data_IF_079340635494
#
_entry.id   IF_079340635494
#
_cell.length_a   1.000
_cell.length_b   1.000
_cell.length_c   1.000
_cell.angle_alpha   90.00
_cell.angle_beta   90.00
_cell.angle_gamma   90.00
#
_symmetry.space_group_name_H-M   'P 1'
#
loop_
_entity.id
_entity.type
_entity.pdbx_description
1 polymer ?
#
# COMPACT_ATOMS: atom_id res chain seq x y z
N UNK A 1 43.42 49.58 9.56
CA UNK A 1 42.33 48.37 10.30
C UNK A 1 41.26 48.29 9.08
N UNK A 2 41.09 47.49 8.14
CA UNK A 2 39.96 47.77 7.96
C UNK A 2 39.47 45.83 7.02
N UNK A 3 38.54 45.67 8.46
CA UNK A 3 38.43 43.76 7.36
C UNK A 3 37.15 44.14 7.23
N UNK A 4 37.21 43.42 5.71
CA UNK A 4 36.21 43.12 4.78
C UNK A 4 34.86 42.52 5.78
N UNK A 5 34.06 42.93 5.48
CA UNK A 5 32.66 41.81 5.78
C UNK A 5 32.51 41.14 4.48
N UNK A 6 33.70 39.86 4.42
CA UNK A 6 33.34 38.80 3.71
C UNK A 6 31.58 38.57 4.11
N UNK A 7 30.81 38.81 3.55
CA UNK A 7 29.39 38.44 3.73
C UNK A 7 29.32 37.15 2.35
N UNK A 8 29.87 35.97 3.22
CA UNK A 8 29.58 34.41 3.15
C UNK A 8 28.23 34.26 2.57
N UNK A 9 28.17 34.15 0.89
CA UNK A 9 26.92 33.77 0.56
C UNK A 9 26.79 32.59 1.12
N UNK A 10 25.20 32.40 1.00
CA UNK A 10 24.31 31.09 1.89
C UNK A 10 25.29 30.12 0.85
N UNK A 11 25.32 28.61 1.94
CA UNK A 11 25.42 27.50 0.53
C UNK A 11 24.04 27.30 -0.14
N UNK A 12 24.78 26.69 -1.05
CA UNK A 12 23.64 26.17 -2.34
C UNK A 12 22.73 25.46 -1.12
N UNK A 13 21.56 25.13 -1.36
CA UNK A 13 20.30 24.37 -1.06
C UNK A 13 20.49 22.92 -1.88
N UNK A 14 20.15 21.78 -1.02
CA UNK A 14 20.26 20.86 -1.33
C UNK A 14 18.85 19.72 -1.11
N UNK A 15 18.16 20.35 -2.20
CA UNK A 15 16.82 19.88 -1.62
C UNK A 15 16.88 18.51 -2.35
N UNK A 16 15.59 17.63 -1.38
CA UNK A 16 14.97 16.59 -1.90
C UNK A 16 13.62 16.38 -1.22
N UNK A 17 12.98 15.81 -2.41
CA UNK A 17 11.33 15.56 -1.52
C UNK A 17 10.87 15.26 -3.04
N UNK A 18 9.38 14.32 -2.23
CA UNK A 18 8.76 13.25 -3.15
C UNK A 18 7.26 13.94 -3.11
N UNK A 19 6.76 13.42 -4.21
CA UNK A 19 5.40 13.75 -4.07
C UNK A 19 4.70 12.31 -3.66
N UNK A 20 4.40 11.51 -2.71
CA UNK A 20 3.17 10.50 -2.25
C UNK A 20 2.59 9.86 -3.02
N UNK A 21 1.52 10.90 -3.13
CA UNK A 21 0.13 10.31 -3.88
C UNK A 21 -1.02 11.94 -4.38
N UNK A 22 -1.27 11.61 -5.50
CA UNK A 22 -2.51 12.77 -5.89
C UNK A 22 -3.59 11.70 -5.81
N UNK A 23 -4.77 12.29 -4.51
CA UNK A 23 -6.03 11.61 -4.66
C UNK A 23 -7.19 11.83 -4.29
N UNK A 24 -8.31 11.87 -4.29
CA UNK A 24 -9.44 11.97 -3.68
C UNK A 24 -9.18 14.12 -3.49
N UNK A 25 -8.35 14.63 -4.90
CA UNK A 25 -8.65 16.39 -5.05
C UNK A 25 -7.61 16.39 -4.12
N UNK A 26 -6.24 16.09 -3.78
CA UNK A 26 -5.86 16.50 -3.02
C UNK A 26 -3.65 15.69 -3.54
N UNK A 27 -2.79 16.57 -2.80
CA UNK A 27 -1.83 15.94 -3.42
C UNK A 27 -0.85 15.89 -1.98
N UNK A 28 0.07 15.00 -1.66
CA UNK A 28 0.43 14.57 -0.73
C UNK A 28 1.71 14.67 -0.91
N UNK A 29 2.60 15.10 0.18
CA UNK A 29 4.37 14.98 -0.04
C UNK A 29 5.12 15.68 0.92
N UNK A 30 6.60 15.58 0.67
CA UNK A 30 7.36 16.10 1.41
C UNK A 30 8.79 16.66 0.89
N UNK A 31 9.08 17.79 1.22
CA UNK A 31 10.80 18.26 0.68
C UNK A 31 11.48 18.98 1.88
N UNK A 32 12.32 18.48 2.10
CA UNK A 32 13.58 19.42 2.83
C UNK A 32 14.95 19.80 2.26
N UNK A 33 15.12 20.24 2.90
CA UNK A 33 16.53 21.05 2.67
C UNK A 33 17.91 20.59 2.99
N UNK A 34 18.58 19.46 2.92
CA UNK A 34 20.02 18.62 3.54
C UNK A 34 20.85 19.78 4.46
N UNK A 35 21.21 20.72 3.46
CA UNK A 35 21.89 21.33 3.54
C UNK A 35 21.33 23.11 5.04
N UNK A 36 20.06 23.02 5.00
CA UNK A 36 19.49 23.55 6.07
C UNK A 36 17.87 22.57 6.81
N UNK A 37 18.34 21.87 7.14
CA UNK A 37 17.58 20.65 7.84
C UNK A 37 16.46 21.12 9.04
N UNK A 38 16.75 23.23 9.56
CA UNK A 38 15.64 23.31 10.25
C UNK A 38 14.71 24.08 9.31
N UNK A 39 14.74 24.12 8.06
CA UNK A 39 14.24 24.78 7.41
C UNK A 39 13.00 24.56 6.43
N UNK A 40 11.94 25.33 6.77
CA UNK A 40 10.63 24.61 5.70
C UNK A 40 10.59 24.86 4.20
N UNK A 41 10.43 24.07 3.35
CA UNK A 41 10.97 24.72 2.23
C UNK A 41 9.21 25.17 1.76
N UNK A 42 8.80 25.91 0.54
CA UNK A 42 7.63 26.14 0.10
C UNK A 42 8.38 25.58 -1.33
N UNK A 43 6.53 24.60 -1.28
CA UNK A 43 6.41 24.02 -2.41
C UNK A 43 5.35 24.43 -3.66
N UNK A 44 5.76 25.07 -4.91
CA UNK A 44 4.92 25.53 -5.85
C UNK A 44 4.45 24.28 -6.66
N UNK A 45 3.24 23.87 -7.10
CA UNK A 45 2.40 23.53 -7.65
C UNK A 45 2.34 24.40 -9.12
N UNK A 46 1.98 23.82 -10.18
CA UNK A 46 2.40 24.17 -11.41
C UNK A 46 1.68 23.32 -12.53
N UNK A 47 1.24 23.95 -13.62
CA UNK A 47 0.57 23.08 -14.70
C UNK A 47 1.24 23.48 -15.92
N UNK A 48 2.16 23.32 -16.64
CA UNK A 48 2.93 24.23 -17.38
C UNK A 48 3.21 24.92 -17.00
N UNK A 49 2.83 26.25 -17.40
CA UNK A 49 4.34 27.73 -17.05
C UNK A 49 2.62 28.57 -15.84
N UNK A 50 1.28 27.73 -15.47
CA UNK A 50 0.68 28.07 -14.58
C UNK A 50 1.34 27.94 -12.59
N UNK A 51 1.04 29.24 -12.28
CA UNK A 51 1.26 28.40 -10.89
C UNK A 51 -0.32 28.24 -10.35
N UNK A 52 -0.37 27.16 -9.71
CA UNK A 52 -1.83 26.50 -9.35
C UNK A 52 -1.67 27.05 -8.09
N UNK A 53 -0.60 26.88 -7.14
CA UNK A 53 -1.12 26.58 -5.73
C UNK A 53 0.50 26.80 -5.16
N UNK A 54 0.69 26.96 -3.72
CA UNK A 54 1.55 26.89 -2.89
C UNK A 54 1.69 26.46 -1.41
N UNK A 55 2.13 25.81 -1.13
CA UNK A 55 2.27 25.16 0.17
C UNK A 55 4.01 24.67 0.98
N UNK A 56 3.65 25.05 1.98
CA UNK A 56 5.15 24.86 3.00
C UNK A 56 5.04 23.48 3.47
N UNK A 57 6.42 23.04 3.06
CA UNK A 57 6.52 21.85 3.87
C UNK A 57 7.17 22.30 5.56
N UNK A 58 6.00 22.01 5.84
CA UNK A 58 5.80 22.23 7.68
C UNK A 58 4.85 21.43 8.88
N UNK A 59 4.71 20.27 7.66
CA UNK A 59 3.76 19.69 8.78
C UNK A 59 4.34 18.45 9.05
N UNK A 60 4.41 17.96 10.11
CA UNK A 60 4.93 16.54 11.16
C UNK A 60 4.49 15.21 10.32
N UNK A 61 5.51 14.36 10.32
CA UNK A 61 5.48 13.23 9.83
C UNK A 61 6.28 11.85 10.61
N UNK A 62 5.64 11.45 11.52
CA UNK A 62 6.91 9.93 11.85
C UNK A 62 7.78 9.68 11.22
N UNK A 63 7.13 9.17 10.06
CA UNK A 63 8.28 8.29 9.37
C UNK A 63 9.55 9.34 8.80
N UNK A 64 9.40 10.80 8.63
CA UNK A 64 10.39 11.20 8.28
C UNK A 64 11.35 11.70 9.00
N UNK A 65 10.74 11.82 10.53
CA UNK A 65 11.91 11.75 11.91
C UNK A 65 12.35 10.52 12.27
N UNK A 66 12.10 9.14 11.76
CA UNK A 66 12.86 7.94 11.64
C UNK A 66 13.74 7.70 10.78
N UNK A 67 13.32 8.42 9.71
CA UNK A 67 14.45 8.14 8.27
C UNK A 67 15.39 8.96 8.40
N UNK A 68 15.76 10.13 9.14
CA UNK A 68 16.84 11.60 9.21
C UNK A 68 16.13 12.52 8.43
N UNK A 69 15.39 12.42 8.16
CA UNK A 69 14.62 13.82 7.52
C UNK A 69 14.35 14.93 8.67
N UNK A 70 15.39 16.13 8.68
CA UNK A 70 15.21 17.05 9.63
C UNK A 70 15.19 16.73 10.98
N UNK A 71 14.03 17.75 11.03
CA UNK A 71 13.16 17.23 12.89
C UNK A 71 12.05 16.90 12.18
N UNK A 72 11.55 15.83 11.06
CA UNK A 72 10.41 15.55 10.59
C UNK A 72 9.19 15.98 10.63
N UNK A 73 9.45 17.48 10.21
CA UNK A 73 8.26 18.64 10.14
C UNK A 73 8.87 19.23 8.35
N UNK A 74 8.48 17.92 7.76
CA UNK A 74 9.12 18.48 6.32
C UNK A 74 8.10 17.75 5.23
N UNK A 75 6.45 17.53 5.93
CA UNK A 75 5.59 17.52 5.03
C UNK A 75 4.43 18.38 4.81
N UNK A 76 3.85 18.27 3.59
CA UNK A 76 2.71 18.83 3.19
C UNK A 76 1.36 18.32 2.60
N UNK A 77 0.47 18.65 2.88
CA UNK A 77 -0.85 18.22 1.93
C UNK A 77 -1.58 19.63 1.96
N UNK A 78 -1.96 19.62 0.68
CA UNK A 78 -3.02 20.86 0.14
C UNK A 78 -4.11 19.88 -1.01
N UNK A 79 -5.35 20.67 -1.12
CA UNK A 79 -6.35 20.67 -2.01
C UNK A 79 -5.70 20.76 -3.59
N UNK A 80 -5.79 19.75 -4.38
CA UNK A 80 -5.82 20.35 -5.60
C UNK A 80 -6.61 20.03 -6.74
N UNK A 81 -7.20 20.80 -7.26
CA UNK A 81 -8.31 20.55 -8.74
C UNK A 81 -7.42 20.79 -9.89
N UNK A 82 -7.78 19.85 -10.46
CA UNK A 82 -6.76 19.88 -12.18
C UNK A 82 -7.99 19.22 -13.12
N UNK A 83 -7.81 20.07 -13.98
CA UNK A 83 -8.73 20.23 -15.34
C UNK A 83 -8.24 18.13 -15.44
N UNK A 84 -9.43 17.74 -16.93
CA UNK A 84 -8.62 16.76 -16.84
C UNK A 84 -7.53 16.55 -18.10
N UNK A 85 -6.39 15.71 -17.77
CA UNK A 85 -5.49 16.09 -18.79
C UNK A 85 -4.58 16.91 -18.38
N UNK A 86 -4.22 17.57 -16.93
CA UNK A 86 -3.59 18.50 -16.76
C UNK A 86 -2.80 17.22 -15.78
N UNK A 87 -0.94 17.90 -16.06
CA UNK A 87 -0.14 16.90 -15.76
C UNK A 87 0.40 18.35 -14.57
N UNK A 88 0.76 17.92 -13.04
CA UNK A 88 1.14 18.82 -12.24
C UNK A 88 2.47 18.75 -12.24
N UNK A 89 3.52 19.82 -11.88
CA UNK A 89 4.59 20.07 -11.40
C UNK A 89 4.88 20.35 -10.05
N UNK A 90 5.51 19.82 -9.21
CA UNK A 90 5.87 20.39 -8.08
C UNK A 90 7.27 20.73 -7.97
N UNK A 91 7.33 22.29 -7.37
CA UNK A 91 9.05 22.41 -7.33
C UNK A 91 8.90 22.85 -6.01
N UNK A 92 10.06 22.39 -4.90
CA UNK A 92 10.78 22.84 -3.84
C UNK A 92 11.22 24.02 -3.67
N UNK A 93 11.11 25.31 -3.21
CA UNK A 93 12.12 26.21 -3.26
C UNK A 93 12.70 26.57 -2.03
N UNK A 94 13.99 27.10 -2.08
CA UNK A 94 14.35 27.22 -0.14
C UNK A 94 13.96 28.58 -0.14
N UNK A 95 13.72 29.15 0.96
CA UNK A 95 13.16 30.31 1.58
C UNK A 95 14.58 31.22 1.91
N UNK A 96 15.83 30.67 1.82
CA UNK A 96 16.98 30.99 2.36
C UNK A 96 17.87 31.54 0.49
N UNK A 97 17.79 30.75 -0.12
CA UNK A 97 18.52 30.74 -1.06
C UNK A 97 17.90 31.46 -2.28
N UNK A 98 16.41 30.66 -2.27
CA UNK A 98 15.50 31.18 -3.64
C UNK A 98 15.60 29.83 -4.68
N UNK A 99 17.08 29.04 -4.22
CA UNK A 99 17.16 27.37 -5.51
C UNK A 99 15.48 26.70 -5.02
N UNK A 100 15.93 26.62 -6.46
CA UNK A 100 14.82 25.45 -7.08
C UNK A 100 14.86 24.16 -7.30
N UNK A 101 13.82 23.07 -6.59
CA UNK A 101 14.50 21.91 -7.28
C UNK A 101 12.97 20.92 -7.89
N UNK A 102 13.11 20.36 -8.43
CA UNK A 102 11.57 19.53 -9.08
C UNK A 102 11.38 18.53 -7.77
N UNK A 103 10.37 18.26 -7.25
CA UNK A 103 10.04 17.39 -6.73
C UNK A 103 9.82 15.64 -7.60
N UNK A 104 10.01 14.78 -7.50
CA UNK A 104 10.26 13.36 -7.80
C UNK A 104 8.78 13.17 -7.69
N UNK A 105 7.26 12.89 -8.83
CA UNK A 105 5.85 12.42 -8.80
C UNK A 105 6.07 11.08 -8.86
N UNK A 106 4.92 10.83 -8.18
CA UNK A 106 5.36 9.01 -8.05
C UNK A 106 4.87 8.58 -9.25
N UNK A 107 5.65 7.78 -9.83
CA UNK A 107 5.29 6.95 -11.23
C UNK A 107 3.86 6.13 -10.89
N UNK A 108 3.24 5.57 -12.13
CA UNK A 108 1.86 5.14 -12.48
C UNK A 108 2.37 3.63 -12.26
N UNK A 109 3.66 3.56 -11.79
CA UNK A 109 3.43 1.71 -11.38
C UNK A 109 3.91 1.73 -9.87
N UNK A 110 4.07 2.80 -9.07
CA UNK A 110 4.03 3.36 -8.17
C UNK A 110 2.58 3.15 -7.24
N UNK A 111 2.10 4.26 -7.43
CA UNK A 111 0.57 4.78 -7.44
C UNK A 111 -0.16 2.98 -7.45
N UNK A 112 -0.12 2.35 -8.35
CA UNK A 112 -0.61 1.33 -8.22
C UNK A 112 -0.42 -0.13 -7.52
N UNK A 113 0.42 0.38 -7.29
CA UNK A 113 1.12 -0.97 -6.30
C UNK A 113 0.54 -0.25 -4.80
N UNK A 114 0.77 0.66 -4.55
CA UNK A 114 0.30 0.80 -3.54
C UNK A 114 -1.46 0.65 -3.40
N UNK A 115 -1.97 1.55 -4.20
CA UNK A 115 -3.16 1.57 -4.55
C UNK A 115 -3.99 -0.13 -4.75
N UNK A 116 -3.27 -0.76 -5.34
CA UNK A 116 -4.09 -1.91 -5.57
C UNK A 116 -3.44 -3.10 -5.31
N UNK A 117 -1.88 -3.59 -4.50
CA UNK A 117 -1.33 -4.55 -3.62
C UNK A 117 -1.94 -4.61 -2.60
N UNK A 118 -1.58 -3.43 -2.23
CA UNK A 118 -2.21 -3.06 -0.50
C UNK A 118 -3.63 -3.19 -0.12
N UNK A 119 -4.38 -3.57 -0.77
CA UNK A 119 -5.80 -3.49 -0.10
C UNK A 119 -6.43 -5.36 -0.47
N UNK A 120 -6.05 -5.95 -1.76
CA UNK A 120 -5.44 -6.99 -2.17
C UNK A 120 -5.02 -7.98 -0.59
N UNK A 121 -3.97 -7.35 -0.49
CA UNK A 121 -2.87 -8.16 0.72
C UNK A 121 -4.00 -8.20 2.26
N UNK A 122 -4.56 -7.01 2.30
CA UNK A 122 -5.41 -7.03 3.28
C UNK A 122 -6.72 -7.98 3.57
N UNK A 123 -7.22 -7.99 2.27
CA UNK A 123 -8.34 -8.84 2.14
C UNK A 123 -8.04 -9.99 2.19
N UNK A 124 -6.83 -10.27 1.72
CA UNK A 124 -6.20 -12.21 1.64
C UNK A 124 -5.77 -12.33 3.00
N UNK A 125 -5.31 -11.92 3.74
CA UNK A 125 -4.88 -11.61 5.21
C UNK A 125 -6.40 -11.87 6.40
N UNK A 126 -7.50 -11.29 6.01
CA UNK A 126 -8.34 -11.29 6.03
C UNK A 126 -9.53 -12.64 6.08
N UNK A 127 -9.04 -13.57 4.89
CA UNK A 127 -9.72 -14.40 4.70
C UNK A 127 -8.87 -15.68 5.33
N UNK A 128 -7.23 -15.86 5.29
CA UNK A 128 -7.02 -16.41 5.95
C UNK A 128 -7.18 -16.87 7.48
N UNK A 129 -7.72 -15.60 8.23
CA UNK A 129 -7.82 -15.19 9.40
C UNK A 129 -9.30 -15.92 9.42
N UNK A 130 -9.64 -16.08 8.86
CA UNK A 130 -11.57 -16.66 8.74
C UNK A 130 -11.65 -17.61 8.57
N UNK A 131 -10.22 -18.44 8.06
CA UNK A 131 -10.40 -20.06 7.59
C UNK A 131 -9.59 -20.70 9.21
N UNK A 132 -8.45 -20.00 9.54
CA UNK A 132 -8.05 -20.68 10.90
C UNK A 132 -8.91 -20.40 11.89
N UNK A 133 -9.82 -19.52 11.99
CA UNK A 133 -10.91 -19.43 13.18
C UNK A 133 -11.86 -20.28 12.75
N UNK A 134 -11.91 -21.40 11.57
CA UNK A 134 -13.43 -22.09 11.35
C UNK A 134 -12.57 -23.53 11.55
N UNK A 135 -11.20 -23.95 11.30
CA UNK A 135 -10.50 -24.84 11.25
C UNK A 135 -10.27 -24.68 13.00
N UNK A 136 -9.81 -24.33 13.88
CA UNK A 136 -10.28 -24.41 15.28
C UNK A 136 -11.04 -24.28 16.08
N UNK A 137 -12.27 -23.87 15.88
CA UNK A 137 -13.93 -23.96 15.94
C UNK A 137 -14.01 -25.94 15.75
N UNK A 138 -13.75 -25.97 14.27
CA UNK A 138 -13.99 -27.54 14.13
C UNK A 138 -13.26 -28.38 14.86
N UNK A 139 -11.35 -28.32 15.09
CA UNK A 139 -10.92 -29.32 15.71
C UNK A 139 -11.44 -29.08 17.31
N UNK A 140 -12.00 -28.18 17.94
CA UNK A 140 -12.61 -27.92 19.25
C UNK A 140 -14.04 -29.13 19.68
N UNK A 141 -14.56 -28.48 18.50
CA UNK A 141 -15.83 -29.36 18.18
C UNK A 141 -15.46 -31.23 18.35
N UNK A 142 -14.53 -31.36 17.63
CA UNK A 142 -14.02 -33.00 17.85
C UNK A 142 -13.72 -33.39 18.82
N UNK A 143 -12.69 -32.34 19.52
CA UNK A 143 -12.31 -32.72 20.99
C UNK A 143 -12.86 -33.05 21.31
N UNK A 144 -13.99 -32.37 21.73
CA UNK A 144 -15.31 -32.03 22.50
C UNK A 144 -15.82 -33.55 22.54
N UNK A 145 -16.08 -33.97 21.62
CA UNK A 145 -17.25 -34.73 21.08
C UNK A 145 -16.01 -36.43 21.89
N UNK A 146 -14.97 -36.31 21.35
CA UNK A 146 -14.02 -37.35 21.81
C UNK A 146 -13.81 -37.30 23.26
N UNK A 147 -13.45 -36.56 24.25
CA UNK A 147 -13.74 -36.47 25.75
C UNK A 147 -15.34 -37.02 26.03
N UNK A 148 -16.26 -36.63 25.60
CA UNK A 148 -17.54 -37.15 25.86
C UNK A 148 -17.75 -38.67 25.43
N UNK A 149 -16.76 -39.22 24.81
CA UNK A 149 -16.79 -40.50 23.88
C UNK A 149 -16.31 -41.54 25.32
N UNK A 150 -14.89 -41.07 25.95
CA UNK A 150 -14.07 -41.37 26.84
C UNK A 150 -15.16 -41.31 28.30
N UNK A 151 -15.62 -40.67 28.73
CA UNK A 151 -15.90 -40.45 30.22
C UNK A 151 -17.53 -40.99 30.59
N UNK A 152 -18.08 -41.91 30.02
CA UNK A 152 -19.13 -42.34 31.14
C UNK A 152 -19.61 -43.70 30.80
N UNK A 153 -20.63 -44.46 31.54
CA UNK A 153 -21.33 -45.79 31.49
C UNK A 153 -22.49 -45.41 30.62
N UNK A 154 -22.71 -46.73 29.61
CA UNK A 154 -24.05 -46.49 28.79
C UNK A 154 -25.49 -46.40 29.45
N UNK A 155 -25.89 -45.46 29.38
CA UNK A 155 -27.56 -45.44 29.75
C UNK A 155 -28.30 -45.05 28.19
N UNK A 156 -29.63 -44.71 28.26
CA UNK A 156 -30.66 -44.12 27.25
C UNK A 156 -30.57 -42.67 27.30
N UNK A 157 -30.70 -41.69 28.40
CA UNK A 157 -30.67 -40.55 28.31
C UNK A 157 -28.94 -40.11 27.87
N UNK A 158 -28.16 -41.17 27.69
CA UNK A 158 -26.75 -40.15 27.34
C UNK A 158 -26.90 -40.18 25.53
N UNK A 159 -27.61 -41.30 25.26
CA UNK A 159 -27.42 -41.46 23.41
C UNK A 159 -28.55 -40.43 23.11
N UNK A 160 -29.63 -39.33 23.93
CA UNK A 160 -30.41 -38.07 23.10
C UNK A 160 -29.40 -36.93 23.64
N UNK A 161 -28.76 -37.49 25.03
CA UNK A 161 -27.61 -36.11 25.06
C UNK A 161 -26.17 -36.19 23.92
N UNK A 162 -26.33 -36.99 23.14
CA UNK A 162 -25.43 -37.15 22.12
C UNK A 162 -25.87 -37.01 21.14
N UNK A 163 -26.79 -36.89 20.80
CA UNK A 163 -27.53 -36.68 19.70
C UNK A 163 -27.78 -35.30 19.20
N UNK A 164 -28.42 -35.03 20.65
CA UNK A 164 -28.39 -33.42 21.16
C UNK A 164 -27.10 -32.24 20.77
N UNK A 165 -26.16 -33.02 20.78
CA UNK A 165 -25.08 -32.59 20.83
C UNK A 165 -23.92 -32.84 19.51
N UNK A 166 -24.80 -33.34 18.72
CA UNK A 166 -24.01 -33.74 17.45
C UNK A 166 -25.11 -32.53 16.27
N UNK A 167 -25.92 -32.74 16.93
CA UNK A 167 -27.45 -31.66 16.34
C UNK A 167 -26.75 -29.98 16.15
N UNK A 168 -26.72 -30.01 17.81
CA UNK A 168 -25.57 -28.33 17.80
C UNK A 168 -24.40 -28.17 17.46
N UNK A 169 -23.40 -28.72 17.13
CA UNK A 169 -22.75 -28.85 16.26
C UNK A 169 -22.98 -29.10 14.88
N UNK A 170 -23.66 -29.78 14.25
CA UNK A 170 -24.05 -29.64 12.82
C UNK A 170 -24.59 -28.19 12.61
N UNK A 171 -25.52 -27.80 13.70
CA UNK A 171 -25.83 -26.55 13.34
C UNK A 171 -25.10 -25.34 12.95
N UNK A 172 -23.91 -25.54 14.01
CA UNK A 172 -22.95 -24.33 14.07
C UNK A 172 -22.08 -24.71 12.84
N UNK A 173 -21.55 -25.27 12.23
CA UNK A 173 -20.72 -26.02 11.46
C UNK A 173 -21.83 -25.49 9.72
N UNK A 174 -22.95 -25.76 9.67
CA UNK A 174 -24.15 -24.98 8.43
C UNK A 174 -23.99 -23.91 8.89
N UNK A 175 -23.94 -23.08 10.22
CA UNK A 175 -23.99 -21.38 10.24
C UNK A 175 -22.61 -21.33 9.77
N UNK A 176 -21.57 -21.42 10.08
CA UNK A 176 -20.06 -21.19 9.19
C UNK A 176 -20.10 -21.46 8.10
N UNK A 177 -20.71 -22.42 7.48
CA UNK A 177 -20.45 -23.10 5.48
C UNK A 177 -21.61 -22.07 5.40
N UNK A 178 -22.38 -21.34 5.26
CA UNK A 178 -23.36 -20.18 4.83
C UNK A 178 -22.75 -18.61 5.03
N UNK A 179 -21.96 -18.57 5.99
CA UNK A 179 -21.14 -17.57 5.91
C UNK A 179 -20.03 -17.48 5.05
N UNK A 180 -19.32 -18.30 5.09
CA UNK A 180 -18.30 -18.53 3.82
C UNK A 180 -19.04 -18.42 2.32
N UNK A 181 -20.22 -19.01 2.12
CA UNK A 181 -20.55 -18.27 0.65
C UNK A 181 -21.28 -17.24 0.70
N UNK A 182 -21.41 -16.56 1.49
CA UNK A 182 -21.73 -15.13 1.59
C UNK A 182 -20.47 -14.81 1.71
N UNK A 183 -19.41 -14.97 1.79
CA UNK A 183 -17.93 -14.13 1.39
C UNK A 183 -17.34 -14.71 -0.22
N UNK A 184 -17.54 -15.75 0.03
CA UNK A 184 -17.06 -16.08 -1.44
C UNK A 184 -17.94 -15.60 -2.65
N UNK A 185 -19.31 -15.25 -2.74
CA UNK A 185 -19.97 -14.14 -2.95
C UNK A 185 -18.96 -12.72 -3.19
N UNK A 186 -18.90 -12.22 -2.05
CA UNK A 186 -18.02 -10.84 -2.05
C UNK A 186 -17.02 -10.74 -3.03
N UNK A 187 -15.98 -11.79 -2.93
CA UNK A 187 -14.66 -11.90 -3.34
C UNK A 187 -15.12 -11.63 -4.86
N UNK A 188 -15.74 -12.67 -5.56
CA UNK A 188 -15.95 -12.35 -7.01
C UNK A 188 -16.68 -11.02 -7.38
N UNK A 189 -17.76 -10.17 -6.53
CA UNK A 189 -17.43 -9.03 -6.65
C UNK A 189 -16.74 -7.72 -6.24
N UNK A 190 -15.52 -8.03 -5.85
CA UNK A 190 -14.09 -7.45 -5.38
C UNK A 190 -13.25 -7.76 -6.76
N UNK A 191 -13.64 -9.16 -7.26
CA UNK A 191 -12.47 -9.53 -7.65
C UNK A 191 -12.77 -8.41 -9.46
N UNK A 192 -14.38 -8.66 -9.78
CA UNK A 192 -14.77 -8.13 -10.82
C UNK A 192 -14.18 -6.68 -10.62
N UNK A 193 -14.56 -5.38 -9.59
CA UNK A 193 -14.05 -4.23 -9.40
C UNK A 193 -12.92 -4.29 -10.09
N UNK A 194 -11.70 -5.05 -9.90
CA UNK A 194 -10.13 -5.10 -10.09
C UNK A 194 -10.08 -4.93 -11.31
N UNK A 195 -11.24 -6.32 -12.18
CA UNK A 195 -10.81 -6.56 -13.16
C UNK A 195 -11.40 -5.16 -14.43
N UNK A 196 -12.86 -4.55 -13.52
CA UNK A 196 -13.22 -3.51 -14.07
C UNK A 196 -12.25 -1.81 -14.51
N UNK A 197 -11.36 -1.72 -13.31
CA UNK A 197 -10.51 -0.67 -13.07
C UNK A 197 -9.40 -1.22 -14.08
N UNK A 198 -8.78 -2.56 -13.72
CA UNK A 198 -8.21 -2.75 -15.26
C UNK A 198 -8.30 -2.62 -16.35
N UNK A 199 -9.30 -2.84 -17.05
CA UNK A 199 -9.98 -2.56 -18.42
C UNK A 199 -10.47 -0.96 -18.25
N UNK A 200 -10.70 0.03 -17.95
CA UNK A 200 -10.91 0.98 -18.02
C UNK A 200 -9.36 1.96 -18.04
N UNK A 201 -8.24 1.76 -18.02
CA UNK A 201 -7.13 1.91 -18.54
C UNK A 201 -7.27 2.17 -20.25
N UNK A 202 -7.37 3.88 -20.66
CA UNK A 202 -6.60 4.00 -21.71
C UNK A 202 -5.38 3.09 -22.05
N UNK A 203 -5.21 2.17 -23.25
CA UNK A 203 -3.78 1.83 -23.89
C UNK A 203 -2.41 2.97 -23.71
N UNK A 204 -2.07 2.99 -22.31
CA UNK A 204 -1.03 3.76 -21.82
C UNK A 204 -0.06 3.12 -23.00
N UNK A 205 0.28 4.09 -23.78
CA UNK A 205 1.37 3.77 -24.88
C UNK A 205 2.51 3.25 -24.52
N UNK A 206 2.17 1.83 -25.06
CA UNK A 206 3.36 0.73 -24.27
C UNK A 206 4.73 0.78 -24.84
N UNK A 207 5.49 1.63 -23.71
CA UNK A 207 6.50 2.02 -24.47
C UNK A 207 7.60 0.68 -24.31
N UNK A 208 8.26 0.47 -25.07
CA UNK A 208 9.08 -0.40 -25.60
C UNK A 208 9.97 -1.05 -24.83
N UNK A 209 10.21 -0.32 -23.81
CA UNK A 209 11.51 -0.24 -22.73
C UNK A 209 10.57 -1.95 -21.52
N UNK A 210 9.11 -1.12 -21.45
CA UNK A 210 8.67 -2.51 -20.37
C UNK A 210 8.64 -3.61 -20.95
N UNK A 211 8.07 -3.64 -22.00
CA UNK A 211 8.02 -4.94 -22.92
C UNK A 211 9.49 -5.39 -22.84
N UNK A 212 10.53 -4.91 -22.95
CA UNK A 212 11.79 -6.02 -23.19
C UNK A 212 11.97 -5.96 -21.77
N UNK A 213 12.23 -4.81 -20.18
CA UNK A 213 12.16 -5.95 -19.00
C UNK A 213 11.58 -6.96 -18.65
N UNK A 214 10.31 -6.92 -19.37
CA UNK A 214 9.18 -8.29 -19.15
C UNK A 214 9.55 -9.63 -19.52
N UNK A 215 9.92 -9.27 -21.24
CA UNK A 215 10.73 -10.05 -22.22
C UNK A 215 12.32 -10.78 -21.29
N UNK A 216 12.88 -10.26 -21.15
CA UNK A 216 14.05 -10.32 -20.23
C UNK A 216 14.11 -11.26 -18.87
N UNK A 217 13.00 -10.90 -18.35
CA UNK A 217 12.31 -11.67 -16.95
C UNK A 217 11.90 -13.07 -17.21
N UNK A 218 11.04 -13.30 -18.23
CA UNK A 218 10.42 -14.21 -18.59
C UNK A 218 11.51 -15.41 -18.94
N UNK A 219 12.78 -14.73 -19.97
CA UNK A 219 13.44 -15.57 -20.14
C UNK A 219 14.67 -16.38 -19.04
N UNK A 220 14.76 -15.45 -18.02
CA UNK A 220 15.55 -15.40 -16.66
C UNK A 220 14.73 -16.95 -15.95
N UNK A 221 13.43 -16.65 -16.24
CA UNK A 221 12.55 -17.81 -15.17
C UNK A 221 12.64 -19.27 -16.24
N UNK A 222 13.04 -19.17 -17.47
CA UNK A 222 12.30 -20.33 -18.35
C UNK A 222 14.03 -20.92 -18.11
N UNK A 223 14.77 -20.15 -18.27
CA UNK A 223 16.70 -20.56 -17.88
C UNK A 223 16.68 -21.36 -16.81
N UNK A 224 16.22 -20.68 -15.76
CA UNK A 224 16.44 -21.57 -13.90
C UNK A 224 15.87 -22.45 -14.01
N UNK A 225 14.42 -22.68 -14.72
CA UNK A 225 13.47 -24.27 -14.98
C UNK A 225 14.62 -25.10 -15.86
N UNK A 226 15.35 -24.74 -17.05
CA UNK A 226 15.83 -25.53 -17.59
C UNK A 226 17.26 -25.78 -16.84
N UNK A 227 18.14 -25.04 -16.06
CA UNK A 227 19.02 -25.81 -15.40
C UNK A 227 18.31 -26.60 -14.36
N UNK A 228 17.29 -26.59 -13.89
CA UNK A 228 17.08 -27.42 -12.70
C UNK A 228 16.15 -28.90 -13.48
N UNK A 229 16.14 -28.95 -14.03
CA UNK A 229 15.82 -29.80 -14.81
C UNK A 229 16.91 -30.76 -15.63
N UNK A 230 17.89 -29.94 -15.67
CA UNK A 230 19.15 -30.77 -15.98
C UNK A 230 20.22 -31.30 -14.79
N UNK A 231 19.99 -30.79 -13.66
CA UNK A 231 20.39 -31.39 -12.70
C UNK A 231 19.99 -32.20 -12.27
N UNK A 232 18.77 -32.66 -12.40
CA UNK A 232 17.71 -34.07 -12.18
C UNK A 232 18.08 -35.59 -13.00
N UNK A 233 19.16 -35.66 -13.74
CA UNK A 233 19.70 -36.55 -14.42
C UNK A 233 20.94 -36.69 -14.70
#
# INVERSE_FOLDING_TARGET
>A
MSAALQTLAPQPADIEGRIDAITGGKLYGWAWDRARPSDHLEVEIRVGDRLVTTVFANQPRDDLKANGVGDGCHSFELALELAEGETPIALARSPVTGDMAPLRMPSDVETVAENVIGPVLLRLSALMDATQRNQQTVLRGLRELLKQGQAAPANDQRNDARIDGIVAAQEELQRQVSGIEVFLLRIDESLHDLNVSLKQRPAASADKRVWIALSCLAAAVVATGAAMAWMRF
#
